data_IF_825270847048
#
_entry.id   IF_825270847048
#
_cell.length_a   1.000
_cell.length_b   1.000
_cell.length_c   1.000
_cell.angle_alpha   90.00
_cell.angle_beta   90.00
_cell.angle_gamma   90.00
#
_symmetry.space_group_name_H-M   'P 1'
#
loop_
_entity.id
_entity.type
_entity.pdbx_description
1 polymer ?
#
# COMPACT_ATOMS: atom_id res chain seq x y z
N UNK A 1 3.19 -18.06 -6.88
CA UNK A 1 3.19 -16.44 -7.89
C UNK A 1 2.08 -15.66 -7.19
N UNK A 2 2.17 -14.97 -7.10
CA UNK A 2 1.56 -13.04 -6.16
C UNK A 2 0.17 -13.05 -7.05
N UNK A 3 -0.72 -13.32 -7.08
CA UNK A 3 -1.95 -12.99 -7.73
C UNK A 3 -2.00 -11.34 -7.79
N UNK A 4 -1.51 -10.72 -8.87
CA UNK A 4 -2.07 -9.13 -8.64
C UNK A 4 -3.21 -8.70 -8.77
N UNK A 5 -4.43 -9.77 -9.51
CA UNK A 5 -5.53 -8.84 -9.63
C UNK A 5 -6.16 -8.88 -8.12
N UNK A 6 -5.90 -10.32 -6.95
CA UNK A 6 -6.43 -9.67 -5.32
C UNK A 6 -6.03 -8.92 -5.01
N UNK A 7 -4.65 -8.08 -5.43
CA UNK A 7 -3.93 -7.05 -4.57
C UNK A 7 -4.70 -5.54 -5.33
N UNK A 8 -5.00 -5.48 -6.66
CA UNK A 8 -5.69 -4.30 -7.03
C UNK A 8 -7.60 -4.44 -6.28
N UNK A 9 -7.47 -6.00 -6.17
CA UNK A 9 -9.25 -6.01 -5.65
C UNK A 9 -9.27 -5.52 -3.99
N UNK A 10 -8.29 -6.19 -3.47
CA UNK A 10 -7.85 -5.33 -1.86
C UNK A 10 -7.68 -3.70 -2.04
N UNK A 11 -6.77 -3.48 -2.75
CA UNK A 11 -6.84 -2.09 -2.88
C UNK A 11 -8.51 -1.49 -3.35
N UNK A 12 -8.90 -1.54 -4.44
CA UNK A 12 -10.01 -0.60 -4.51
C UNK A 12 -11.81 -0.98 -4.40
N UNK A 13 -11.61 -2.25 -3.60
CA UNK A 13 -12.96 -2.91 -3.07
C UNK A 13 -13.51 -1.78 -2.31
N UNK A 14 -14.93 -1.87 -2.22
CA UNK A 14 -15.93 -0.77 -1.33
C UNK A 14 -15.62 -0.67 -0.11
N UNK A 15 -15.03 0.35 0.70
CA UNK A 15 -14.94 0.08 1.85
C UNK A 15 -13.77 -0.05 2.50
N UNK A 16 -12.68 -0.38 1.32
CA UNK A 16 -10.85 -0.68 1.53
C UNK A 16 -10.32 1.16 2.00
N UNK A 17 -11.04 2.23 1.29
CA UNK A 17 -10.58 3.67 1.58
C UNK A 17 -11.59 4.36 2.27
N UNK A 18 -11.42 5.10 3.30
CA UNK A 18 -12.73 6.01 3.86
C UNK A 18 -12.04 7.44 3.63
N UNK A 19 -10.21 7.19 3.52
CA UNK A 19 -10.06 9.05 3.33
C UNK A 19 -10.01 9.15 2.24
N UNK A 20 -10.84 10.10 1.40
CA UNK A 20 -10.53 10.52 0.12
C UNK A 20 -9.11 11.19 -0.58
N UNK A 21 -8.29 11.37 0.37
CA UNK A 21 -6.82 11.39 -0.03
C UNK A 21 -6.02 10.61 -0.84
N UNK A 22 -6.02 9.16 -0.54
CA UNK A 22 -5.71 7.51 -0.85
C UNK A 22 -6.57 7.36 -1.89
N UNK A 23 -7.54 7.81 -2.45
CA UNK A 23 -8.07 7.40 -3.54
C UNK A 23 -6.96 7.70 -4.74
N UNK A 24 -6.66 9.07 -4.57
CA UNK A 24 -5.26 9.09 -6.00
C UNK A 24 -4.38 8.43 -5.45
N UNK A 25 -3.51 8.02 -4.38
CA UNK A 25 -2.44 6.94 -4.41
C UNK A 25 -3.26 5.42 -4.72
N UNK A 26 -4.25 5.23 -4.32
CA UNK A 26 -5.05 3.95 -4.75
C UNK A 26 -4.90 3.55 -6.07
N UNK A 27 -5.98 4.46 -7.08
CA UNK A 27 -5.64 4.61 -8.43
C UNK A 27 -4.75 4.71 -9.07
N UNK A 28 -3.30 5.43 -8.82
CA UNK A 28 -2.46 5.22 -9.66
C UNK A 28 -1.30 4.10 -9.30
N UNK A 29 -1.38 3.30 -8.03
CA UNK A 29 -1.01 2.29 -7.55
C UNK A 29 -1.54 1.09 -8.36
N UNK A 30 -3.14 1.04 -8.27
CA UNK A 30 -3.64 0.31 -9.34
C UNK A 30 -3.09 -0.06 -10.34
N UNK A 31 -3.13 1.23 -11.32
CA UNK A 31 -2.12 1.14 -12.55
C UNK A 31 -0.93 0.15 -12.89
N UNK A 32 -0.70 0.88 -11.65
CA UNK A 32 1.48 -0.07 -11.81
C UNK A 32 1.17 -1.04 -10.81
N UNK A 33 0.63 -1.89 -10.52
CA UNK A 33 0.40 -2.99 -9.65
C UNK A 33 1.30 -4.23 -11.37
N UNK A 34 0.46 -4.47 -12.53
CA UNK A 34 0.62 -5.05 -12.99
C UNK A 34 2.27 -5.11 -13.58
N UNK A 35 2.64 -4.10 -13.41
CA UNK A 35 4.34 -4.01 -14.11
C UNK A 35 5.06 -4.10 -12.86
N UNK A 36 5.15 -4.05 -11.65
CA UNK A 36 5.96 -3.91 -10.41
C UNK A 36 6.54 -5.45 -10.65
N UNK A 37 7.96 -5.20 -10.05
CA UNK A 37 8.94 -5.96 -10.15
C UNK A 37 7.95 -7.07 -8.50
N UNK A 38 9.05 -8.42 -8.28
CA UNK A 38 8.74 -8.92 -7.74
C UNK A 38 9.85 -9.73 -6.79
N UNK A 39 10.02 -9.68 -5.45
CA UNK A 39 11.42 -10.46 -4.72
C UNK A 39 11.01 -11.09 -3.54
N UNK A 40 11.06 -12.27 -3.30
CA UNK A 40 10.80 -13.14 -1.97
C UNK A 40 11.98 -12.91 -1.15
N UNK A 41 11.42 -12.46 -0.11
CA UNK A 41 12.45 -11.85 1.17
C UNK A 41 11.82 -12.30 2.49
N UNK A 42 12.64 -13.07 3.23
CA UNK A 42 11.68 -13.41 4.28
C UNK A 42 10.40 -13.66 4.55
N UNK A 43 10.21 -14.50 3.40
CA UNK A 43 9.48 -15.18 3.35
C UNK A 43 8.24 -14.42 2.79
N UNK A 44 8.07 -13.10 2.52
CA UNK A 44 7.74 -12.43 2.51
C UNK A 44 7.64 -12.05 0.71
N UNK A 45 5.86 -11.05 0.01
CA UNK A 45 6.72 -10.66 -1.42
C UNK A 45 6.68 -8.96 -1.32
N UNK A 46 7.70 -8.76 -1.59
CA UNK A 46 7.74 -7.09 -2.48
C UNK A 46 7.56 -7.45 -3.85
N UNK A 47 6.83 -6.04 -3.98
CA UNK A 47 6.54 -5.66 -5.11
C UNK A 47 6.93 -4.11 -5.55
N UNK A 48 7.81 -3.86 -6.39
CA UNK A 48 8.86 -2.37 -6.18
C UNK A 48 8.50 -2.10 -7.64
N UNK A 49 9.21 -0.58 -7.67
CA UNK A 49 9.33 0.22 -8.68
C UNK A 49 10.98 0.16 -8.85
N UNK A 50 11.38 0.41 -10.08
CA UNK A 50 13.34 1.21 -9.91
C UNK A 50 14.25 -0.34 -9.96
N UNK A 51 13.59 -1.51 -9.98
CA UNK A 51 14.79 -2.40 -10.41
C UNK A 51 15.28 -3.05 -9.05
N UNK A 52 15.14 -2.23 -7.71
CA UNK A 52 15.60 -2.97 -5.89
C UNK A 52 14.43 -2.83 -5.67
N UNK A 53 14.17 -3.46 -4.63
CA UNK A 53 12.95 -2.87 -3.15
C UNK A 53 13.91 -2.34 -2.39
N UNK A 54 13.47 -1.28 -1.89
CA UNK A 54 13.75 -0.34 -0.78
C UNK A 54 12.29 0.25 -0.22
N UNK A 55 12.89 1.48 0.62
CA UNK A 55 12.03 2.01 1.30
C UNK A 55 11.60 3.31 0.22
N UNK A 56 11.89 3.63 -0.66
CA UNK A 56 11.64 4.48 -1.85
C UNK A 56 10.71 3.37 -3.06
N UNK A 57 11.31 2.37 -3.18
CA UNK A 57 10.55 1.45 -4.38
C UNK A 57 9.63 0.75 -4.22
N UNK A 58 9.48 0.18 -3.03
CA UNK A 58 8.25 -0.85 -2.15
C UNK A 58 6.73 0.20 -2.30
N UNK A 59 6.11 -1.00 -3.04
CA UNK A 59 4.85 -0.21 -3.12
C UNK A 59 3.81 -1.11 -2.37
N UNK A 60 4.23 -2.38 -2.55
CA UNK A 60 3.35 -3.42 -2.10
C UNK A 60 4.42 -4.39 -1.38
N UNK A 61 3.37 -4.80 0.23
CA UNK A 61 4.12 -6.07 0.91
C UNK A 61 3.38 -7.11 1.13
N UNK A 62 3.79 -7.98 0.81
CA UNK A 62 2.22 -9.85 0.94
C UNK A 62 3.21 -10.20 1.60
N UNK A 63 2.38 -10.34 3.47
CA UNK A 63 3.41 -10.94 3.98
C UNK A 63 3.10 -12.67 4.13
N UNK A 64 3.77 -13.88 4.61
CA UNK A 64 3.65 -14.92 4.20
C UNK A 64 2.72 -15.79 4.93
N UNK A 65 1.64 -14.86 5.85
CA UNK A 65 0.35 -14.97 6.17
C UNK A 65 -0.85 -14.49 5.31
N UNK A 66 -0.58 -13.75 4.23
CA UNK A 66 -1.09 -13.51 3.08
C UNK A 66 -1.90 -11.63 3.51
N UNK A 67 -1.45 -10.90 4.51
CA UNK A 67 -2.33 -9.68 4.62
C UNK A 67 -0.92 -8.82 3.70
N UNK A 68 -1.39 -7.47 3.57
CA UNK A 68 -1.32 -6.78 2.22
C UNK A 68 -1.21 -5.64 2.70
N UNK A 69 0.38 -5.56 2.66
CA UNK A 69 0.77 -3.61 3.32
C UNK A 69 1.14 -3.19 1.65
N UNK A 70 -0.06 -1.59 1.82
CA UNK A 70 -0.02 -0.72 0.78
C UNK A 70 1.07 0.32 1.06
N UNK A 71 1.93 0.80 -0.04
CA UNK A 71 2.70 2.36 0.14
C UNK A 71 2.66 3.62 -0.70
N UNK A 72 2.51 4.80 -0.43
CA UNK A 72 2.28 5.40 -2.02
C UNK A 72 4.12 5.38 -2.26
N UNK A 73 4.18 6.74 -3.02
CA UNK A 73 5.25 7.15 -3.26
C UNK A 73 6.30 7.46 -2.33
N UNK A 74 6.17 7.78 -1.84
CA UNK A 74 7.07 8.47 -0.05
C UNK A 74 7.06 7.65 0.23
N UNK A 75 6.73 6.18 0.44
CA UNK A 75 7.42 5.11 0.76
C UNK A 75 6.70 5.07 2.28
N UNK A 76 5.13 5.47 2.52
CA UNK A 76 4.48 5.86 3.69
C UNK A 76 3.21 4.69 3.57
N UNK A 77 2.72 3.66 4.24
CA UNK A 77 2.32 2.98 4.70
C UNK A 77 0.76 3.32 4.88
N UNK A 78 -0.29 3.26 3.76
CA UNK A 78 -1.36 4.03 3.98
C UNK A 78 -2.25 3.29 4.21
N UNK A 79 -2.54 1.56 3.22
CA UNK A 79 -3.86 0.94 3.80
C UNK A 79 -2.77 -0.88 3.82
N UNK A 80 -3.55 -1.48 4.62
CA UNK A 80 -2.94 -2.81 5.36
C UNK A 80 -4.41 -3.30 5.23
N UNK A 81 -4.51 -4.75 4.93
CA UNK A 81 -5.26 -5.44 4.89
C UNK A 81 -5.55 -7.10 5.02
N UNK A 82 -6.40 -7.59 5.37
CA UNK A 82 -6.50 -9.09 5.83
C UNK A 82 -5.92 -10.10 4.54
N UNK A 83 -5.76 -11.03 4.67
CA UNK A 83 -5.74 -11.93 3.48
C UNK A 83 -7.00 -11.99 2.47
N UNK A 84 -7.92 -11.64 2.74
CA UNK A 84 -8.88 -11.49 1.53
C UNK A 84 -9.53 -10.02 1.46
N UNK A 85 -8.53 -9.60 2.12
CA UNK A 85 -8.46 -7.63 1.58
C UNK A 85 -9.53 -6.99 2.23
N UNK A 86 -10.07 -7.31 3.44
CA UNK A 86 -10.57 -6.38 4.48
C UNK A 86 -9.56 -5.98 5.03
N UNK A 87 -10.02 -4.11 5.01
CA UNK A 87 -9.45 -3.42 5.58
C UNK A 87 -8.68 -3.05 7.07
N UNK A 88 -7.60 -3.44 7.60
CA UNK A 88 -7.57 -3.39 8.72
C UNK A 88 -6.61 -2.33 9.57
N UNK A 89 -5.93 -1.88 8.30
CA UNK A 89 -5.62 -0.11 8.88
C UNK A 89 -5.49 0.80 7.77
N UNK A 90 -6.02 2.03 7.72
CA UNK A 90 -5.81 3.21 7.13
C UNK A 90 -4.90 3.92 7.83
N UNK A 91 -3.80 5.11 7.04
CA UNK A 91 -3.66 6.19 7.27
C UNK A 91 -3.33 7.30 6.16
N UNK A 92 -4.20 8.42 7.02
CA UNK A 92 -3.68 9.30 5.91
C UNK A 92 -2.44 10.33 6.15
N UNK A 93 -1.74 10.98 5.28
CA UNK A 93 -0.88 11.23 4.82
C UNK A 93 -0.81 12.93 4.39
N UNK A 94 -0.27 13.80 4.98
CA UNK A 94 -0.53 14.99 4.38
C UNK A 94 0.93 15.98 4.70
N UNK A 95 1.61 16.60 3.78
CA UNK A 95 2.51 17.84 3.80
C UNK A 95 2.28 18.70 4.79
N UNK A 96 2.99 19.38 5.38
CA UNK A 96 2.81 20.34 6.17
C UNK A 96 3.16 21.78 6.01
N UNK A 97 2.13 22.66 5.71
CA UNK A 97 2.68 23.76 4.98
C UNK A 97 3.45 24.76 4.87
N UNK A 98 4.14 24.46 6.00
CA UNK A 98 4.85 25.13 6.69
C UNK A 98 6.49 25.08 7.06
N UNK A 99 6.66 23.55 6.56
CA UNK A 99 8.18 22.99 7.20
C UNK A 99 7.92 21.86 5.86
N UNK A 100 7.16 21.77 4.94
CA UNK A 100 7.02 20.76 3.59
C UNK A 100 7.49 19.27 4.10
N UNK A 101 6.88 19.39 5.67
CA UNK A 101 7.58 18.12 6.26
C UNK A 101 6.18 16.88 6.10
N UNK A 102 6.24 15.66 5.80
CA UNK A 102 5.00 14.41 5.50
C UNK A 102 4.59 14.07 7.21
N UNK A 103 3.29 14.12 7.48
CA UNK A 103 3.24 13.97 8.63
C UNK A 103 2.06 13.09 8.54
N UNK A 104 1.60 12.37 9.70
CA UNK A 104 0.38 11.52 9.68
C UNK A 104 -0.46 12.21 10.56
N UNK A 105 -1.73 12.45 9.90
CA UNK A 105 -2.35 13.23 10.10
C UNK A 105 -4.10 12.38 10.83
N UNK A 106 -4.11 11.59 10.05
CA UNK A 106 -5.63 10.57 10.77
C UNK A 106 -4.75 9.22 10.53
N UNK A 107 -5.47 8.13 11.24
CA UNK A 107 -5.63 6.90 11.28
C UNK A 107 -6.69 6.18 11.67
N UNK A 108 -7.17 5.48 10.74
CA UNK A 108 -8.06 4.20 11.22
C UNK A 108 -7.95 3.13 11.11
N UNK A 109 -8.09 2.24 12.51
CA UNK A 109 -7.56 0.85 12.77
C UNK A 109 -8.48 -0.06 13.21
N UNK A 110 -8.78 -1.20 12.74
CA UNK A 110 -9.46 -1.83 12.94
C UNK A 110 -9.06 -3.50 13.85
N UNK A 111 -8.96 -3.44 15.55
CA UNK A 111 -8.52 -3.97 16.52
C UNK A 111 -9.26 -5.27 16.71
#
# INVERSE_FOLDING_TARGET
MINKENLIHALTQEGSLIFPANVEFATELEKKIPDLETLVQDSSTLLFENGSASVANTRVIVAPTGHITFYNEEGRRFLCTDPEGHPLHEALWTQDDKTGATQLTLARMQL
#
